data_IF_063573060509
#
_entry.id   IF_063573060509
#
_cell.length_a   1.000
_cell.length_b   1.000
_cell.length_c   1.000
_cell.angle_alpha   90.00
_cell.angle_beta   90.00
_cell.angle_gamma   90.00
#
_symmetry.space_group_name_H-M   'P 1'
#
loop_
_entity.id
_entity.type
_entity.pdbx_description
1 polymer ?
#
# COMPACT_ATOMS: atom_id res chain seq x y z
N UNK A 1 32.37 22.31 -0.93
CA UNK A 1 32.24 21.25 -1.52
C UNK A 1 30.45 20.37 -1.09
N UNK A 2 30.16 20.34 -2.23
CA UNK A 2 28.43 19.58 -1.80
C UNK A 2 28.42 18.31 -1.06
N UNK A 3 28.09 17.67 0.40
CA UNK A 3 28.29 16.93 0.87
C UNK A 3 26.33 16.27 0.40
N UNK A 4 26.74 15.20 -0.47
CA UNK A 4 25.86 14.26 -0.93
C UNK A 4 25.77 13.61 -0.03
N UNK A 5 24.73 13.52 1.03
CA UNK A 5 24.33 12.59 2.05
C UNK A 5 24.17 11.21 1.62
N UNK A 6 24.22 9.48 2.08
CA UNK A 6 24.24 8.94 1.44
C UNK A 6 22.49 8.52 1.34
N UNK A 7 21.44 7.88 0.62
CA UNK A 7 20.26 7.99 0.23
C UNK A 7 19.93 6.97 1.35
N UNK A 8 19.25 7.83 2.31
CA UNK A 8 18.80 6.49 3.35
C UNK A 8 17.97 5.75 2.93
N UNK A 9 18.63 4.72 3.20
CA UNK A 9 17.77 3.12 2.97
C UNK A 9 16.84 2.36 2.51
N UNK A 10 16.27 3.22 1.48
CA UNK A 10 15.28 2.69 0.42
C UNK A 10 13.90 2.80 1.61
N UNK A 11 13.77 3.33 2.69
CA UNK A 11 12.27 2.79 3.33
C UNK A 11 11.52 4.53 3.23
N UNK A 12 10.61 4.51 2.67
CA UNK A 12 9.45 5.06 2.66
C UNK A 12 9.25 5.65 4.54
N UNK A 13 9.63 6.68 4.72
CA UNK A 13 9.08 7.44 6.31
C UNK A 13 7.39 7.66 6.31
N UNK A 14 7.22 6.94 6.63
CA UNK A 14 5.46 7.31 6.59
C UNK A 14 4.41 6.13 6.00
N UNK A 15 3.14 6.50 6.64
CA UNK A 15 2.31 5.42 5.51
C UNK A 15 1.46 6.19 4.67
N UNK A 16 0.93 5.25 3.61
CA UNK A 16 0.65 5.96 2.56
C UNK A 16 -0.48 5.85 2.68
N UNK A 17 -1.04 7.62 2.34
CA UNK A 17 -2.54 7.58 2.90
C UNK A 17 -3.21 8.14 1.38
N UNK A 18 -2.43 7.88 0.48
CA UNK A 18 -3.49 7.77 -0.82
C UNK A 18 -3.71 6.28 -1.49
N UNK A 19 -3.39 5.33 -0.27
CA UNK A 19 -3.73 4.16 -1.02
C UNK A 19 -4.33 3.40 0.49
N UNK A 20 -5.20 2.58 0.21
CA UNK A 20 -6.01 1.56 1.41
C UNK A 20 -5.88 0.21 0.09
N UNK A 21 -5.78 -0.73 1.12
CA UNK A 21 -6.20 -2.58 0.80
C UNK A 21 -7.10 -3.11 1.29
N UNK A 22 -7.83 -3.60 0.40
CA UNK A 22 -8.82 -4.59 0.78
C UNK A 22 -8.67 -6.38 0.28
N UNK A 23 -8.93 -7.67 1.32
CA UNK A 23 -9.04 -8.59 1.25
C UNK A 23 -9.88 -9.12 0.20
N UNK A 24 -9.57 -9.86 -1.10
CA UNK A 24 -10.71 -10.30 -1.42
C UNK A 24 -10.51 -11.77 -1.39
N UNK A 25 -11.78 -12.45 -1.00
CA UNK A 25 -12.27 -13.41 -0.65
C UNK A 25 -12.01 -14.33 -1.18
N UNK A 26 -12.65 -14.19 -2.66
CA UNK A 26 -12.60 -15.36 -3.97
C UNK A 26 -10.59 -15.79 -4.71
N UNK A 27 -10.37 -14.94 -3.93
CA UNK A 27 -8.47 -15.11 -4.34
C UNK A 27 -7.39 -15.28 -2.97
N UNK A 28 -8.14 -15.16 -2.15
CA UNK A 28 -7.30 -15.08 -0.90
C UNK A 28 -6.34 -14.22 -1.05
N UNK A 29 -6.53 -12.82 -1.75
CA UNK A 29 -5.16 -11.89 -2.03
C UNK A 29 -5.66 -10.49 -1.62
N UNK A 30 -4.61 -9.87 -1.22
CA UNK A 30 -4.86 -8.26 -0.95
C UNK A 30 -4.94 -7.71 -1.90
N UNK A 31 -5.46 -6.73 -2.32
CA UNK A 31 -5.69 -5.88 -3.64
C UNK A 31 -5.03 -4.44 -3.16
N UNK A 32 -4.56 -3.42 -3.39
CA UNK A 32 -4.45 -2.13 -3.36
C UNK A 32 -5.72 -1.43 -4.14
N UNK A 33 -6.22 -0.44 -4.06
CA UNK A 33 -6.74 0.58 -4.24
C UNK A 33 -6.55 1.84 -3.78
N UNK A 34 -6.96 2.71 -5.07
CA UNK A 34 -6.51 3.95 -4.83
C UNK A 34 -7.93 4.73 -4.29
N UNK A 35 -7.14 5.54 -3.25
CA UNK A 35 -8.85 6.32 -2.12
C UNK A 35 -8.73 7.41 -3.11
N UNK A 36 -8.37 8.07 -4.31
CA UNK A 36 -8.69 9.33 -4.50
C UNK A 36 -9.88 8.32 -5.70
N UNK A 37 -9.88 8.02 -6.15
CA UNK A 37 -10.53 7.35 -7.66
C UNK A 37 -10.77 5.54 -7.69
N UNK A 38 -10.93 5.51 -6.57
CA UNK A 38 -11.38 3.82 -6.23
C UNK A 38 -10.82 2.81 -7.11
N UNK A 39 -9.86 3.17 -7.59
CA UNK A 39 -9.29 1.84 -8.87
C UNK A 39 -8.52 1.42 -7.65
N UNK A 40 -8.56 -0.59 -8.20
CA UNK A 40 -7.82 -1.20 -8.30
C UNK A 40 -6.23 -1.15 -8.91
N UNK A 41 -5.37 -1.29 -8.08
CA UNK A 41 -3.80 -0.95 -9.38
C UNK A 41 -3.27 -2.07 -8.61
N UNK A 42 -2.96 -2.76 -7.84
CA UNK A 42 -2.08 -4.05 -7.44
C UNK A 42 -2.24 -5.27 -7.06
N UNK A 43 -2.91 -6.67 -7.14
CA UNK A 43 -2.59 -7.64 -6.56
C UNK A 43 -1.44 -8.29 -5.52
N UNK A 44 -1.40 -8.37 -4.44
CA UNK A 44 -0.31 -9.00 -4.12
C UNK A 44 -0.51 -10.77 -3.76
N UNK A 45 0.14 -11.00 -4.77
CA UNK A 45 0.02 -12.46 -4.98
C UNK A 45 0.82 -13.42 -3.78
N UNK A 46 1.07 -13.14 -2.56
CA UNK A 46 2.11 -13.79 -1.71
C UNK A 46 0.23 -13.71 -0.99
N UNK A 47 -0.33 -13.34 -0.61
CA UNK A 47 -1.42 -13.64 -0.17
C UNK A 47 -1.65 -12.62 1.49
N UNK A 48 -0.10 -12.05 1.62
CA UNK A 48 -0.40 -11.12 2.91
C UNK A 48 -0.27 -9.29 2.35
N UNK A 49 -1.04 -9.02 3.39
CA UNK A 49 -1.01 -7.30 3.14
C UNK A 49 0.19 -6.81 3.03
N UNK A 50 0.01 -5.63 2.10
CA UNK A 50 0.46 -4.77 1.61
C UNK A 50 1.42 -4.16 3.04
N UNK A 51 2.70 -3.55 3.23
CA UNK A 51 3.60 -2.72 4.09
C UNK A 51 3.35 -1.88 3.87
N UNK A 52 2.60 -1.14 4.80
CA UNK A 52 2.55 0.32 4.96
C UNK A 52 1.57 0.97 4.30
N UNK A 53 0.41 0.25 3.70
CA UNK A 53 -0.93 0.47 2.99
C UNK A 53 -1.87 -0.13 4.13
N UNK A 54 -2.99 1.08 4.66
CA UNK A 54 -4.37 0.99 5.63
C UNK A 54 -5.15 0.14 5.11
N UNK A 55 -5.66 -1.04 5.96
CA UNK A 55 -6.88 -1.48 5.88
C UNK A 55 -8.15 -1.13 5.31
N UNK A 56 -8.80 -0.68 3.99
CA UNK A 56 -10.12 0.09 4.20
C UNK A 56 -10.77 -0.17 5.64
N UNK A 57 -11.67 0.67 6.00
CA UNK A 57 -12.38 0.18 7.05
C UNK A 57 -13.96 -0.01 6.62
N UNK A 58 -14.06 -1.10 6.78
CA UNK A 58 -15.29 -1.93 6.05
C UNK A 58 -16.86 -0.38 6.20
N UNK A 59 -17.46 -0.59 5.22
CA UNK A 59 -18.19 0.34 5.43
C UNK A 59 -19.61 0.11 6.11
N UNK A 60 -20.45 0.80 7.15
CA UNK A 60 -21.33 0.16 7.68
C UNK A 60 -22.13 0.72 6.47
#
# INVERSE_FOLDING_TARGET
MATNNPAGDGHRIGAVRDRSQVFNPVTEQYVKRNTTNGQFMDVKQDGTPFKGVRKEKGGK
#
